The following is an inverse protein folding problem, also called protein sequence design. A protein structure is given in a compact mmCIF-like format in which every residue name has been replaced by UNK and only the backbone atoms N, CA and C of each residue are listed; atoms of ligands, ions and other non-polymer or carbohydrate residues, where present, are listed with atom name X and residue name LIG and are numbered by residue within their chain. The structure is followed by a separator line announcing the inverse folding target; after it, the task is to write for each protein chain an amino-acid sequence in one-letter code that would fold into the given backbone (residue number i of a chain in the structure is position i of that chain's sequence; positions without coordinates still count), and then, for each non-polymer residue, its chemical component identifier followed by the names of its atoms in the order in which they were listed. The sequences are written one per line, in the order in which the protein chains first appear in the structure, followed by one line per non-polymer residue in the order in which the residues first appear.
data_IF_850284785284
#
_entry.id   IF_850284785284
#
_cell.length_a   1.000
_cell.length_b   1.000
_cell.length_c   1.000
_cell.angle_alpha   90.00
_cell.angle_beta   90.00
_cell.angle_gamma   90.00
#
_symmetry.space_group_name_H-M   'P 1'
#
loop_
_entity.id
_entity.type
_entity.pdbx_description
1 polymer ?
#
# COMPACT_ATOMS: atom_id res chain seq x y z
N UNK A 1 -18.20 -19.08 -61.14
CA UNK A 1 -16.90 -19.12 -60.35
C UNK A 1 -17.04 -18.32 -58.86
N UNK A 2 -16.96 -19.00 -57.81
CA UNK A 2 -16.29 -18.19 -56.45
C UNK A 2 -15.26 -18.53 -55.88
N UNK A 3 -14.84 -17.19 -55.48
CA UNK A 3 -13.11 -17.55 -55.30
C UNK A 3 -13.26 -17.08 -53.65
N UNK A 4 -13.11 -17.91 -52.77
CA UNK A 4 -12.91 -17.71 -51.17
C UNK A 4 -11.82 -17.55 -50.85
N UNK A 5 -11.42 -16.74 -49.43
CA UNK A 5 -10.10 -16.24 -49.22
C UNK A 5 -9.97 -16.07 -47.96
N UNK A 6 -9.35 -16.50 -46.83
CA UNK A 6 -9.44 -16.17 -45.62
C UNK A 6 -8.20 -14.89 -45.22
N UNK A 7 -8.31 -13.94 -44.83
CA UNK A 7 -7.54 -13.09 -44.03
C UNK A 7 -7.18 -13.01 -42.73
N UNK A 8 -6.13 -12.69 -41.97
CA UNK A 8 -5.60 -12.73 -40.66
C UNK A 8 -5.07 -11.11 -40.24
N UNK A 9 -5.72 -10.69 -39.91
CA UNK A 9 -5.17 -9.00 -39.25
C UNK A 9 -3.88 -9.76 -38.25
N UNK A 10 -3.00 -8.75 -38.43
CA UNK A 10 -1.72 -8.84 -37.93
C UNK A 10 -1.09 -7.46 -36.87
N UNK A 11 -2.32 -6.40 -37.07
CA UNK A 11 -2.10 -5.47 -36.64
C UNK A 11 -3.52 -4.72 -35.93
N UNK A 12 -3.57 -3.71 -35.39
CA UNK A 12 -4.24 -2.50 -35.07
C UNK A 12 -4.91 -1.71 -35.99
N UNK A 13 -6.04 -1.17 -36.48
CA UNK A 13 -6.36 -0.02 -37.34
C UNK A 13 -6.97 -0.35 -38.44
N UNK A 14 -7.20 0.44 -39.49
CA UNK A 14 -8.02 0.07 -40.48
C UNK A 14 -7.40 -0.53 -41.61
N UNK A 15 -8.42 -1.99 -41.93
CA UNK A 15 -8.00 -2.54 -42.85
C UNK A 15 -8.58 -2.32 -43.81
N UNK A 16 -8.01 -1.73 -45.19
CA UNK A 16 -8.79 -1.55 -46.38
C UNK A 16 -8.57 -2.74 -47.67
N UNK A 17 -9.92 -3.13 -48.26
CA UNK A 17 -9.66 -4.34 -49.33
C UNK A 17 -10.27 -3.45 -50.36
N UNK A 18 -9.67 -3.14 -51.08
CA UNK A 18 -9.31 -2.57 -52.68
C UNK A 18 -10.42 -3.72 -53.60
N UNK A 19 -11.22 -2.67 -54.39
CA UNK A 19 -12.03 -3.82 -55.22
C UNK A 19 -11.83 -4.64 -56.02
N UNK A 20 -12.27 -6.00 -55.88
CA UNK A 20 -11.87 -7.01 -57.07
C UNK A 20 -12.20 -6.42 -58.38
N UNK A 21 -11.34 -6.72 -59.52
CA UNK A 21 -11.54 -6.71 -60.93
C UNK A 21 -11.94 -7.63 -61.33
N UNK A 22 -13.04 -7.74 -62.53
CA UNK A 22 -12.89 -8.61 -63.79
C UNK A 22 -13.03 -8.09 -65.00
N UNK A 23 -11.87 -8.83 -65.72
CA UNK A 23 -11.74 -8.27 -67.14
C UNK A 23 -12.56 -9.13 -68.17
N UNK A 24 -13.05 -8.68 -69.25
CA UNK A 24 -13.67 -9.51 -69.91
C UNK A 24 -13.91 -8.39 -71.82
N UNK A 25 -14.04 -9.70 -73.16
CA UNK A 25 -13.64 -8.97 -74.10
C UNK A 25 -15.05 -9.50 -74.65
N UNK A 26 -15.81 -8.66 -75.62
CA UNK A 26 -17.35 -8.69 -76.38
C UNK A 26 -16.25 -9.60 -77.83
N UNK A 27 -17.03 -10.44 -78.37
CA UNK A 27 -16.57 -10.88 -79.94
C UNK A 27 -15.97 -10.12 -81.09
N UNK A 28 -16.23 -8.26 -80.89
CA UNK A 28 -15.57 -7.52 -81.67
C UNK A 28 -13.75 -6.80 -80.80
N UNK A 29 -13.63 -7.83 -79.97
CA UNK A 29 -12.71 -7.40 -79.05
C UNK A 29 -12.75 -6.18 -78.37
N UNK A 30 -13.69 -5.56 -78.24
CA UNK A 30 -13.16 -4.49 -77.41
C UNK A 30 -13.58 -5.21 -75.64
N UNK A 31 -12.66 -4.19 -75.06
CA UNK A 31 -12.39 -4.95 -73.26
C UNK A 31 -13.02 -4.35 -72.51
N UNK A 32 -14.05 -4.43 -71.87
CA UNK A 32 -14.34 -4.23 -70.30
C UNK A 32 -13.79 -4.43 -69.16
N UNK A 33 -14.30 -3.72 -67.85
CA UNK A 33 -13.84 -3.99 -66.38
C UNK A 33 -15.27 -3.69 -65.93
N UNK A 34 -15.12 -4.70 -64.76
CA UNK A 34 -16.44 -4.20 -63.81
C UNK A 34 -15.44 -4.62 -62.19
N UNK A 35 -15.88 -3.66 -61.29
CA UNK A 35 -15.21 -3.66 -59.84
C UNK A 35 -16.37 -4.28 -58.85
N UNK A 36 -15.89 -4.61 -57.92
CA UNK A 36 -16.45 -5.17 -56.62
C UNK A 36 -16.51 -4.09 -56.04
N UNK A 37 -17.74 -3.14 -54.74
CA UNK A 37 -17.39 -2.33 -53.83
C UNK A 37 -16.08 -2.98 -53.37
N UNK A 38 -16.04 -1.54 -52.20
CA UNK A 38 -14.33 -1.44 -51.48
C UNK A 38 -15.22 -2.05 -50.07
N UNK A 39 -13.97 -2.57 -49.43
CA UNK A 39 -14.49 -3.16 -48.22
C UNK A 39 -14.14 -2.50 -46.73
N UNK A 40 -14.07 -2.07 -45.93
CA UNK A 40 -13.39 -1.09 -44.87
C UNK A 40 -13.73 -2.06 -43.45
N UNK A 41 -12.70 -2.87 -42.96
CA UNK A 41 -12.60 -3.50 -41.49
C UNK A 41 -12.30 -2.94 -40.54
N UNK A 42 -12.56 -2.61 -39.78
CA UNK A 42 -11.87 -2.16 -38.42
C UNK A 42 -11.18 -2.89 -37.60
N UNK A 43 -9.92 -3.22 -36.87
CA UNK A 43 -9.80 -4.16 -36.30
C UNK A 43 -9.35 -3.31 -35.39
N UNK A 44 -9.68 -3.72 -33.97
CA UNK A 44 -9.54 -2.75 -32.42
C UNK A 44 -8.69 -4.09 -32.10
N UNK A 45 -7.89 -3.49 -30.98
CA UNK A 45 -7.18 -4.36 -29.57
C UNK A 45 -8.70 -4.71 -28.58
N UNK A 46 -8.59 -5.85 -28.70
CA UNK A 46 -9.12 -6.14 -26.52
C UNK A 46 -8.97 -4.78 -26.10
N UNK A 47 -9.31 -4.35 -25.33
CA UNK A 47 -9.10 -3.26 -24.28
C UNK A 47 -8.49 -3.96 -23.12
N UNK A 48 -7.17 -3.82 -22.70
CA UNK A 48 -6.77 -4.16 -22.06
C UNK A 48 -7.10 -3.97 -20.73
N UNK A 49 -7.51 -5.23 -19.82
CA UNK A 49 -8.11 -5.24 -18.32
C UNK A 49 -6.74 -5.80 -17.27
N UNK A 50 -6.20 -4.47 -17.06
CA UNK A 50 -4.95 -4.72 -16.04
C UNK A 50 -5.59 -4.66 -14.85
N UNK A 51 -4.58 -5.30 -13.47
CA UNK A 51 -5.03 -4.83 -12.13
C UNK A 51 -4.16 -4.12 -12.02
N UNK A 52 -4.41 -2.64 -11.07
CA UNK A 52 -3.86 -1.79 -10.31
C UNK A 52 -3.76 -1.75 -8.91
N UNK A 53 -3.43 -1.87 -8.10
CA UNK A 53 -2.97 -1.65 -6.98
C UNK A 53 -2.16 -0.28 -6.74
N UNK A 54 -3.42 0.21 -5.40
CA UNK A 54 -2.74 1.50 -4.36
C UNK A 54 -2.59 1.05 -2.81
N UNK A 55 -1.30 1.32 -2.81
CA UNK A 55 -1.19 1.28 -1.14
C UNK A 55 -1.12 2.42 -0.54
N UNK A 56 -1.97 2.73 0.85
CA UNK A 56 -2.03 3.69 2.16
C UNK A 56 -1.61 3.04 2.45
N UNK A 57 -0.58 4.25 3.79
CA UNK A 57 -0.01 3.61 5.30
C UNK A 57 -0.36 5.08 5.81
N UNK A 58 -1.04 5.39 7.36
CA UNK A 58 -1.37 5.55 7.92
C UNK A 58 -1.25 5.48 9.18
N UNK A 59 -0.92 6.54 10.26
CA UNK A 59 -0.73 6.20 11.38
C UNK A 59 -1.68 7.16 12.81
N UNK A 60 -2.56 6.27 13.27
CA UNK A 60 -3.19 7.34 14.55
C UNK A 60 -2.39 8.50 15.15
N UNK A 61 -1.48 8.56 15.61
CA UNK A 61 -0.50 9.42 16.39
C UNK A 61 0.60 9.91 15.57
N UNK A 62 1.35 11.01 14.87
CA UNK A 62 2.55 11.45 14.73
C UNK A 62 3.44 11.92 15.78
N UNK A 63 2.84 11.87 17.10
CA UNK A 63 3.58 12.09 18.39
C UNK A 63 3.29 10.54 19.55
N UNK A 64 4.17 10.57 19.78
CA UNK A 64 3.54 9.12 21.43
C UNK A 64 4.84 9.06 22.15
N UNK A 65 4.71 8.67 23.53
CA UNK A 65 5.52 8.56 24.15
C UNK A 65 6.51 7.22 24.33
N UNK A 66 7.39 6.80 24.83
CA UNK A 66 7.85 5.37 24.82
C UNK A 66 7.21 4.50 25.49
N UNK A 67 6.68 3.05 25.09
CA UNK A 67 6.11 2.27 25.08
C UNK A 67 4.10 2.60 24.96
N UNK A 68 4.30 3.67 24.39
CA UNK A 68 3.04 3.49 23.96
C UNK A 68 2.39 3.34 23.02
N UNK A 69 1.54 2.30 22.66
CA UNK A 69 0.49 1.97 21.46
C UNK A 69 0.12 2.57 20.15
N UNK A 70 0.94 2.72 19.56
CA UNK A 70 0.78 3.10 18.38
C UNK A 70 -0.15 2.45 16.95
N UNK A 71 -0.86 3.16 16.71
CA UNK A 71 -1.82 2.04 15.48
C UNK A 71 -1.88 2.35 14.01
N UNK A 72 -0.83 1.31 13.16
CA UNK A 72 -0.76 1.78 11.92
C UNK A 72 -1.71 0.83 11.12
N UNK A 73 -2.56 1.96 10.11
CA UNK A 73 -3.18 1.29 9.55
C UNK A 73 -2.60 0.94 7.88
N UNK A 74 -2.47 0.04 7.29
CA UNK A 74 -2.80 -0.45 5.73
C UNK A 74 -3.39 -0.33 5.21
N UNK A 75 -3.78 0.37 3.98
CA UNK A 75 -5.13 0.32 3.45
C UNK A 75 -4.24 -0.41 1.70
N UNK A 76 -5.03 -1.30 1.12
CA UNK A 76 -4.86 -1.73 0.05
C UNK A 76 -5.78 -1.86 -1.08
N UNK A 77 -5.92 -0.95 -2.03
CA UNK A 77 -6.94 -1.07 -3.07
C UNK A 77 -6.38 -1.74 -4.23
N UNK A 78 -7.60 -2.43 -5.27
CA UNK A 78 -7.71 -2.74 -6.49
C UNK A 78 -8.65 -1.78 -7.06
N UNK A 79 -7.86 -0.65 -7.69
CA UNK A 79 -8.96 0.01 -8.73
C UNK A 79 -8.61 0.06 -10.53
N UNK A 80 -7.83 -0.86 -10.45
CA UNK A 80 -7.51 -1.52 -12.00
C UNK A 80 -8.88 -1.71 -12.54
N UNK A 81 -8.80 -2.31 -13.50
CA UNK A 81 -10.18 -3.57 -14.31
C UNK A 81 -9.86 -4.96 -14.66
N UNK A 82 -9.03 -5.51 -13.99
CA UNK A 82 -9.02 -6.82 -13.33
C UNK A 82 -8.56 -6.87 -12.47
N UNK A 83 -8.69 -8.33 -11.65
CA UNK A 83 -8.24 -9.35 -10.88
C UNK A 83 -6.83 -8.83 -10.47
N UNK A 84 -6.20 -8.76 -9.47
CA UNK A 84 -4.50 -8.98 -9.19
C UNK A 84 -4.55 -10.49 -8.34
N UNK A 85 -3.24 -11.01 -8.83
CA UNK A 85 -3.23 -12.45 -8.47
C UNK A 85 -2.16 -12.47 -7.61
N UNK A 86 -1.87 -13.57 -6.59
CA UNK A 86 -0.92 -13.54 -5.78
C UNK A 86 -0.20 -12.29 -4.90
N UNK A 87 -1.55 -11.57 -4.44
CA UNK A 87 -1.12 -10.23 -3.98
C UNK A 87 -0.37 -10.62 -2.93
N UNK A 88 0.34 -9.94 -2.12
CA UNK A 88 1.40 -10.16 -1.01
C UNK A 88 1.66 -8.32 -0.70
N UNK A 89 1.10 -8.31 0.89
CA UNK A 89 1.18 -6.60 1.57
C UNK A 89 2.07 -7.53 2.74
N UNK A 90 3.24 -6.11 2.73
CA UNK A 90 4.28 -6.51 3.64
C UNK A 90 4.40 -5.11 4.09
N UNK A 91 4.60 -4.88 5.33
CA UNK A 91 5.22 -3.29 6.14
C UNK A 91 6.30 -3.86 6.90
N UNK A 92 7.84 -3.52 6.82
CA UNK A 92 8.37 -4.03 7.38
C UNK A 92 9.00 -3.02 8.94
N UNK A 93 9.22 -3.48 9.96
CA UNK A 93 8.97 -2.90 11.58
C UNK A 93 10.65 -2.39 11.74
N UNK A 94 11.12 -0.59 11.96
CA UNK A 94 12.00 -0.37 12.64
C UNK A 94 12.33 -0.98 13.58
N UNK A 95 13.56 -0.87 14.08
CA UNK A 95 14.05 -1.36 15.40
C UNK A 95 13.47 -0.42 16.57
N UNK A 96 13.14 0.62 16.29
CA UNK A 96 12.32 1.40 17.04
C UNK A 96 10.74 1.39 17.78
N UNK A 97 10.42 0.06 16.98
CA UNK A 97 8.90 -0.47 17.37
C UNK A 97 9.20 -1.94 17.48
N UNK A 98 8.05 -2.70 18.18
CA UNK A 98 7.84 -3.55 18.36
C UNK A 98 6.36 -4.27 18.18
N UNK A 99 6.29 -4.91 17.48
CA UNK A 99 4.55 -5.37 16.88
C UNK A 99 4.16 -5.83 18.43
N UNK A 100 2.62 -5.23 19.25
CA UNK A 100 2.43 -5.74 20.44
C UNK A 100 0.75 -6.51 19.90
N UNK A 101 0.31 -5.56 18.77
CA UNK A 101 -1.06 -6.38 18.27
C UNK A 101 -1.04 -6.84 16.61
N UNK A 102 -2.00 -7.36 16.32
CA UNK A 102 -2.04 -7.78 14.79
C UNK A 102 -1.00 -8.05 13.80
N UNK A 103 -0.73 -8.12 12.71
CA UNK A 103 0.10 -8.08 11.52
C UNK A 103 0.60 -7.53 10.47
N UNK A 104 1.76 -7.12 10.05
CA UNK A 104 2.27 -5.89 9.47
C UNK A 104 2.23 -6.68 7.86
N UNK A 105 1.95 -8.38 7.62
CA UNK A 105 1.69 -8.41 6.58
C UNK A 105 0.31 -9.81 6.11
N UNK A 106 0.17 -9.36 4.59
CA UNK A 106 -1.00 -10.36 4.42
C UNK A 106 -1.14 -10.67 2.52
N UNK A 107 -1.99 -11.78 2.67
CA UNK A 107 -1.57 -12.14 1.32
C UNK A 107 -2.74 -12.61 0.66
N UNK A 108 -3.45 -13.00 -0.53
CA UNK A 108 -4.07 -13.19 -1.29
C UNK A 108 -4.69 -13.00 -2.61
N UNK A 109 -5.91 -13.61 -3.24
CA UNK A 109 -5.89 -12.70 -4.38
C UNK A 109 -7.02 -11.12 -4.27
N UNK A 110 -6.87 -10.57 -4.96
CA UNK A 110 -7.81 -9.06 -5.08
C UNK A 110 -8.96 -8.29 -6.29
N UNK A 111 -9.65 -8.71 -6.31
CA UNK A 111 -10.61 -8.64 -7.43
C UNK A 111 -11.09 -7.33 -7.73
N UNK A 112 -11.33 -7.16 -8.93
CA UNK A 112 -11.75 -5.40 -9.18
C UNK A 112 -12.77 -4.65 -8.37
N UNK A 113 -12.03 -3.55 -7.81
CA UNK A 113 -12.17 -2.25 -6.91
C UNK A 113 -12.80 -3.27 -5.87
N UNK A 114 -11.83 -4.31 -5.25
CA UNK A 114 -11.68 -4.63 -3.96
C UNK A 114 -10.33 -4.06 -2.94
N UNK A 115 -11.03 -3.80 -1.84
CA UNK A 115 -10.23 -3.26 -1.06
C UNK A 115 -9.85 -4.14 0.31
N UNK A 116 -8.51 -4.13 0.89
CA UNK A 116 -8.35 -4.34 1.61
C UNK A 116 -7.82 -3.49 2.70
N UNK A 117 -8.04 -3.70 4.28
CA UNK A 117 -7.73 -2.97 5.19
C UNK A 117 -6.95 -3.88 6.54
N UNK A 118 -5.56 -3.68 7.03
CA UNK A 118 -4.69 -4.40 7.64
C UNK A 118 -4.30 -3.23 8.46
N UNK A 119 -4.41 -3.36 10.11
CA UNK A 119 -4.18 -2.69 10.85
C UNK A 119 -3.46 -3.41 12.20
N UNK A 120 -2.16 -3.00 12.61
CA UNK A 120 -1.69 -3.65 13.49
C UNK A 120 -1.02 -2.53 14.42
N UNK A 121 -0.82 -2.71 15.62
CA UNK A 121 -0.12 -1.77 16.97
C UNK A 121 1.24 -2.45 17.26
N UNK A 122 2.38 -1.39 17.57
CA UNK A 122 3.06 -1.28 17.42
C UNK A 122 3.06 -0.79 19.03
N UNK A 123 4.32 -0.57 20.30
CA UNK A 123 5.01 -0.30 20.84
C UNK A 123 6.65 0.33 20.17
N UNK A 124 6.40 1.87 20.94
CA UNK A 124 7.72 2.79 20.60
C UNK A 124 8.56 2.58 21.64
N UNK A 125 9.83 1.91 21.13
CA UNK A 125 11.11 1.60 22.28
C UNK A 125 11.95 2.14 22.58
N UNK A 126 12.07 3.42 22.02
CA UNK A 126 13.63 4.60 21.56
C UNK A 126 13.17 5.81 21.31
N UNK A 127 13.09 6.79 22.58
CA UNK A 127 12.88 8.47 22.03
C UNK A 127 13.39 8.97 21.06
N UNK A 128 13.07 10.07 20.22
CA UNK A 128 13.30 10.48 19.20
C UNK A 128 12.82 10.41 17.60
N UNK A 129 13.37 10.49 16.84
CA UNK A 129 12.25 10.13 15.47
C UNK A 129 12.63 8.76 15.02
N UNK A 130 11.45 7.76 15.13
CA UNK A 130 11.15 6.65 14.44
C UNK A 130 10.50 6.23 12.89
N UNK A 131 11.13 5.88 12.48
CA UNK A 131 10.90 6.52 10.50
C UNK A 131 10.67 4.75 10.59
N UNK A 132 9.29 4.84 9.68
CA UNK A 132 9.33 3.92 9.25
C UNK A 132 9.04 3.86 7.52
N UNK A 133 9.77 2.92 7.21
CA UNK A 133 9.56 2.78 5.63
C UNK A 133 8.68 2.64 4.81
N UNK A 134 7.92 2.73 3.49
CA UNK A 134 7.12 2.18 2.76
C UNK A 134 6.50 0.91 2.62
N UNK A 135 5.43 0.78 2.94
CA UNK A 135 4.84 -0.50 2.94
C UNK A 135 4.78 -0.85 1.56
N UNK A 136 5.25 -2.10 1.21
CA UNK A 136 5.10 -2.80 0.25
C UNK A 136 4.17 -3.76 -0.31
N UNK A 137 3.89 -3.88 -1.96
CA UNK A 137 2.76 -4.63 -2.41
C UNK A 137 3.11 -5.12 -3.49
N UNK A 138 3.47 -6.42 -3.83
CA UNK A 138 3.81 -7.23 -4.84
C UNK A 138 2.18 -8.04 -5.12
N UNK A 139 2.32 -8.17 -6.96
CA UNK A 139 1.02 -8.53 -7.76
C UNK A 139 1.13 -9.15 -9.01
N UNK A 140 0.22 -10.24 -9.17
CA UNK A 140 0.87 -10.76 -10.77
C UNK A 140 -0.39 -10.31 -11.34
N UNK A 141 -0.58 -10.23 -13.10
CA UNK A 141 -1.44 -9.83 -13.39
C UNK A 141 -2.09 -11.41 -14.29
N UNK A 142 -3.28 -11.93 -15.16
CA UNK A 142 -3.50 -12.27 -15.57
C UNK A 142 -2.45 -13.31 -16.87
N UNK A 143 -1.29 -12.58 -17.79
CA UNK A 143 -0.38 -13.07 -18.47
C UNK A 143 0.58 -13.17 -17.82
N UNK A 144 0.77 -13.19 -16.24
CA UNK A 144 1.89 -13.72 -14.81
C UNK A 144 3.08 -12.26 -15.19
N UNK A 145 3.15 -10.97 -15.59
CA UNK A 145 3.80 -9.96 -15.24
C UNK A 145 3.56 -9.80 -13.90
N UNK A 146 4.61 -9.24 -13.15
CA UNK A 146 4.89 -9.18 -12.07
C UNK A 146 4.77 -7.03 -11.79
N UNK A 147 4.36 -6.95 -10.77
CA UNK A 147 3.71 -5.96 -10.23
C UNK A 147 4.50 -5.63 -8.99
N UNK A 148 4.80 -4.06 -8.57
CA UNK A 148 5.39 -3.75 -7.85
C UNK A 148 4.65 -2.36 -6.96
N UNK A 149 4.62 -1.91 -6.01
CA UNK A 149 3.65 -0.47 -5.41
C UNK A 149 4.07 -0.59 -4.37
N UNK A 150 4.25 0.72 -3.80
CA UNK A 150 4.72 1.53 -2.64
C UNK A 150 3.69 2.27 -1.84
N UNK A 151 3.30 2.34 -0.86
CA UNK A 151 2.82 3.48 -0.02
C UNK A 151 4.08 4.72 0.13
N UNK A 152 3.81 5.77 0.66
CA UNK A 152 4.39 6.71 1.64
C UNK A 152 4.80 6.16 2.99
N UNK A 153 6.32 6.36 3.08
CA UNK A 153 6.81 6.00 4.19
C UNK A 153 6.05 7.16 5.30
N UNK A 154 6.24 6.63 6.87
CA UNK A 154 6.34 7.50 7.81
C UNK A 154 6.94 8.02 9.06
N UNK A 155 6.73 9.06 9.74
CA UNK A 155 7.55 9.44 10.74
C UNK A 155 6.78 9.43 12.11
N UNK A 156 7.20 9.28 13.21
CA UNK A 156 6.95 9.26 14.65
C UNK A 156 7.92 9.89 15.78
N UNK A 157 7.48 11.16 16.36
CA UNK A 157 8.02 11.21 16.90
C UNK A 157 7.90 10.80 18.56
N UNK A 158 8.68 10.15 18.84
CA UNK A 158 8.58 9.13 20.38
C UNK A 158 9.60 10.41 21.55
N UNK A 159 8.75 10.77 22.34
CA UNK A 159 8.69 11.74 23.94
C UNK A 159 9.38 10.66 24.69
N UNK A 160 10.28 10.64 25.51
CA UNK A 160 10.79 9.89 26.84
C UNK A 160 9.59 10.51 27.66
N UNK A 161 9.13 9.45 28.34
CA UNK A 161 8.35 9.86 29.75
C UNK A 161 9.02 10.38 30.86
N UNK A 162 8.50 11.48 31.73
CA UNK A 162 8.75 12.29 32.13
C UNK A 162 8.53 11.73 33.72
N UNK A 163 9.30 12.14 34.75
CA UNK A 163 9.52 11.67 36.00
C UNK A 163 7.82 12.04 36.65
N UNK A 164 6.85 12.92 36.03
CA UNK A 164 5.55 13.32 36.20
C UNK A 164 4.88 11.82 36.02
N UNK A 165 4.62 11.84 34.81
CA UNK A 165 4.10 10.79 34.15
C UNK A 165 4.36 9.27 35.15
N UNK A 166 5.48 8.90 35.22
CA UNK A 166 6.23 7.72 35.82
C UNK A 166 5.24 7.55 37.60
N UNK A 167 4.97 9.05 38.02
CA UNK A 167 4.35 9.25 39.51
C UNK A 167 3.30 9.10 39.55
N UNK A 168 2.07 9.31 38.44
CA UNK A 168 0.45 9.13 38.48
C UNK A 168 0.12 8.06 38.94
N UNK A 169 0.27 6.79 38.87
CA UNK A 169 -0.02 5.81 39.76
C UNK A 169 0.32 5.85 41.24
N UNK A 170 0.85 6.66 41.85
CA UNK A 170 1.31 6.59 43.58
C UNK A 170 0.79 7.51 44.16
N UNK A 171 0.56 8.95 43.40
CA UNK A 171 0.35 10.03 44.34
C UNK A 171 -1.20 9.86 44.40
N UNK A 172 -2.34 9.55 44.23
CA UNK A 172 -3.43 9.35 44.17
C UNK A 172 -3.75 7.83 44.75
N UNK A 173 -4.30 8.01 46.54
CA UNK A 173 -4.69 9.05 47.06
C UNK A 173 -3.56 9.10 47.99
N UNK A 174 -2.29 9.91 48.75
CA UNK A 174 -1.62 10.10 49.93
C UNK A 174 -2.38 11.02 50.81
N UNK A 175 -3.70 11.23 50.50
CA UNK A 175 -4.59 12.16 51.24
C UNK A 175 -5.46 11.79 52.70
N UNK A 176 -4.88 11.09 53.52
CA UNK A 176 -5.61 10.00 54.64
C UNK A 176 -4.41 9.92 55.14
N UNK A 177 -4.32 10.63 56.50
CA UNK A 177 -4.51 11.67 57.04
C UNK A 177 -2.85 12.02 57.52
N UNK A 178 -3.27 13.80 57.67
CA UNK A 178 -1.87 14.70 57.70
C UNK A 178 -1.02 14.56 58.96
N UNK A 179 0.83 14.61 58.52
CA UNK A 179 1.05 15.55 59.65
C UNK A 179 2.36 16.20 58.02
N UNK A 180 1.68 17.61 58.42
CA UNK A 180 2.35 17.85 57.19
C UNK A 180 3.91 19.20 56.77
N UNK A 181 4.54 17.63 57.39
CA UNK A 181 6.26 18.16 57.31
C UNK A 181 6.90 17.00 57.06
N UNK A 182 7.03 15.98 57.34
CA UNK A 182 7.36 14.84 56.97
C UNK A 182 7.06 14.14 55.84
N UNK A 183 6.41 14.30 55.25
CA UNK A 183 5.65 14.01 53.81
C UNK A 183 6.34 14.57 52.72
N UNK A 184 6.72 16.06 52.60
CA UNK A 184 7.05 16.64 51.66
C UNK A 184 8.39 16.66 51.75
N UNK A 185 9.76 16.15 52.60
CA UNK A 185 11.01 16.07 52.62
C UNK A 185 10.80 14.37 51.65
N UNK A 186 9.79 13.29 52.25
CA UNK A 186 10.09 11.83 51.86
C UNK A 186 9.67 11.88 50.30
N UNK A 187 8.86 12.94 49.73
CA UNK A 187 8.35 13.43 48.19
C UNK A 187 9.61 13.57 47.81
N UNK A 188 10.58 14.35 47.78
CA UNK A 188 11.33 14.99 47.21
C UNK A 188 12.59 14.43 47.67
N UNK A 189 12.90 13.46 48.72
CA UNK A 189 14.08 12.83 48.53
C UNK A 189 13.66 11.47 47.52
N UNK A 190 12.85 11.28 47.71
CA UNK A 190 11.98 9.94 46.49
C UNK A 190 12.70 10.05 45.16
N UNK A 191 12.17 11.65 44.71
CA UNK A 191 12.00 11.81 43.58
C UNK A 191 13.78 12.41 42.87
N UNK A 192 14.49 12.85 43.88
CA UNK A 192 15.56 12.52 43.57
C UNK A 192 16.42 11.52 43.45
N UNK A 193 16.08 10.67 44.09
CA UNK A 193 16.61 8.95 44.04
C UNK A 193 15.63 8.79 42.97
N UNK A 194 15.28 8.82 42.64
CA UNK A 194 14.38 8.00 40.80
C UNK A 194 15.02 8.61 39.88
N UNK A 195 15.23 10.06 39.78
CA UNK A 195 16.21 10.54 39.34
C UNK A 195 17.71 11.00 38.80
N UNK A 196 18.09 10.29 39.76
CA UNK A 196 19.36 9.37 39.96
C UNK A 196 19.45 8.35 39.29
N UNK A 197 19.14 7.28 39.55
CA UNK A 197 18.66 6.06 38.92
C UNK A 197 18.66 6.11 37.56
N UNK A 198 17.42 6.85 37.14
CA UNK A 198 17.32 6.92 35.48
C UNK A 198 18.61 7.59 34.86
N UNK A 199 19.43 8.41 35.39
CA UNK A 199 20.36 8.93 35.14
C UNK A 199 21.76 7.79 34.52
N UNK A 200 21.78 6.98 35.75
CA UNK A 200 22.85 5.59 35.71
C UNK A 200 22.03 4.88 34.27
N UNK A 201 20.86 4.26 34.46
CA UNK A 201 20.20 3.25 33.20
C UNK A 201 20.42 4.35 31.87
N UNK A 202 20.61 5.44 31.86
CA UNK A 202 20.61 6.02 30.47
C UNK A 202 22.54 6.14 30.03
N UNK A 203 23.50 5.92 31.19
CA UNK A 203 24.74 5.83 30.99
C UNK A 203 25.02 4.50 30.65
N UNK A 204 24.88 3.82 31.04
CA UNK A 204 25.00 2.07 31.14
C UNK A 204 24.59 1.54 29.42
N UNK A 205 24.11 2.10 28.44
CA UNK A 205 23.63 1.88 27.37
C UNK A 205 23.76 2.52 25.97
#
# INVERSE_FOLDING_TARGET
MIIDYVVRPTGVGLCIFNPASVTFSDPAGNRFSKFSDEIKLGISSKPSREPHLVVEKDVDKSTAMVDEGVVITLKLKNDGTADAINVTLEDDIPDCAVISQGKSYWTGDMKQEEEKVLTYIVNLNKPGLCSFDAAKASYSDSNRDDYIKYSQPLNIYVKEKSVSELLDPIVAPLIIIGTAIGSLLTIITVYKSLRVEIKKEKEEK
#
